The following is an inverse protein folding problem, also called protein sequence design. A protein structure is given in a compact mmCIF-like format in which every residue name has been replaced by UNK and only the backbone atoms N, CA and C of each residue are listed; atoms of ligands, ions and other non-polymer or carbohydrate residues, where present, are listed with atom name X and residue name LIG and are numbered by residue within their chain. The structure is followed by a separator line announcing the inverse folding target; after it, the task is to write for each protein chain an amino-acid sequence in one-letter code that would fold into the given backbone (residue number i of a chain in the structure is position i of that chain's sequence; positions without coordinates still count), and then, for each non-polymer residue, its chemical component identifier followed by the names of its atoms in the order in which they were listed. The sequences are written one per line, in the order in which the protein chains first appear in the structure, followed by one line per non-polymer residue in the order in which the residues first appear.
data_IF_237571491858
#
_entry.id   IF_237571491858
#
_cell.length_a   1.000
_cell.length_b   1.000
_cell.length_c   1.000
_cell.angle_alpha   90.00
_cell.angle_beta   90.00
_cell.angle_gamma   90.00
#
_symmetry.space_group_name_H-M   'P 1'
#
loop_
_entity.id
_entity.type
_entity.pdbx_description
1 polymer ?
#
# COMPACT_ATOMS: atom_id res chain seq x y z
N UNK A 1 -23.96 -4.05 7.99
CA UNK A 1 -22.76 -3.83 8.51
C UNK A 1 -21.44 -4.61 7.67
N UNK A 2 -21.70 -5.52 7.09
CA UNK A 2 -20.93 -7.15 6.08
C UNK A 2 -20.10 -5.82 5.09
N UNK A 3 -20.81 -5.13 4.30
CA UNK A 3 -20.64 -4.44 3.07
C UNK A 3 -19.46 -3.54 3.10
N UNK A 4 -19.61 -2.35 4.47
CA UNK A 4 -18.72 -1.57 5.16
C UNK A 4 -17.48 -2.22 5.22
N UNK A 5 -17.01 -3.51 5.60
CA UNK A 5 -16.04 -4.29 6.24
C UNK A 5 -15.27 -4.52 4.70
N UNK A 6 -15.97 -5.14 3.96
CA UNK A 6 -15.43 -5.32 2.80
C UNK A 6 -15.18 -4.41 1.83
N UNK A 7 -15.29 -3.40 2.09
CA UNK A 7 -14.85 -1.94 1.47
C UNK A 7 -13.84 -1.72 1.90
N UNK A 8 -13.62 -1.66 3.45
CA UNK A 8 -12.28 -1.44 4.01
C UNK A 8 -10.84 -2.11 3.75
N UNK A 9 -11.36 -3.43 3.62
CA UNK A 9 -10.33 -4.40 3.01
C UNK A 9 -9.96 -4.14 1.65
N UNK A 10 -11.03 -3.81 0.99
CA UNK A 10 -10.52 -3.86 -0.54
C UNK A 10 -9.59 -2.65 -0.81
N UNK A 11 -10.02 -1.34 0.02
CA UNK A 11 -9.29 -0.14 -0.02
C UNK A 11 -7.78 -0.81 0.97
N UNK A 12 -7.90 -1.37 1.36
CA UNK A 12 -6.30 -1.18 2.22
C UNK A 12 -5.49 -2.63 1.53
N UNK A 13 -5.81 -3.24 0.64
CA UNK A 13 -5.43 -4.23 -0.33
C UNK A 13 -5.16 -3.40 -1.46
N UNK A 14 -5.83 -2.32 -2.15
CA UNK A 14 -5.22 -1.38 -2.96
C UNK A 14 -4.14 -0.71 -2.70
N UNK A 15 -4.72 -0.40 -1.34
CA UNK A 15 -3.32 0.61 -0.77
C UNK A 15 -1.70 -0.11 -0.90
N UNK A 16 -1.73 -1.41 -0.30
CA UNK A 16 -0.90 -2.58 -0.32
C UNK A 16 -0.19 -2.81 -2.07
N UNK A 17 -1.20 -3.33 -2.98
CA UNK A 17 -0.84 -3.25 -4.19
C UNK A 17 0.21 -2.14 -4.42
N UNK A 18 -0.75 -0.92 -4.35
CA UNK A 18 0.16 0.86 -4.43
C UNK A 18 1.39 0.50 -3.91
N UNK A 19 1.57 -0.15 -2.65
CA UNK A 19 3.16 0.80 -2.59
C UNK A 19 4.19 -0.29 -2.70
N UNK A 20 3.61 -1.82 -3.20
CA UNK A 20 4.33 -2.70 -3.69
C UNK A 20 5.22 -2.39 -5.26
N UNK A 21 4.12 -1.71 -5.93
CA UNK A 21 4.51 -1.16 -7.24
C UNK A 21 5.56 -0.33 -7.23
N UNK A 22 5.11 0.86 -6.44
CA UNK A 22 5.65 1.96 -6.72
C UNK A 22 7.56 1.81 -6.54
N UNK A 23 7.78 1.17 -5.78
CA UNK A 23 9.33 0.88 -6.08
C UNK A 23 9.84 0.41 -7.06
N UNK A 24 9.07 -0.19 -7.88
CA UNK A 24 9.73 -0.73 -9.58
C UNK A 24 9.40 0.26 -10.04
N UNK A 25 8.38 1.27 -10.09
CA UNK A 25 8.62 2.59 -11.24
C UNK A 25 9.49 3.61 -10.85
N UNK A 26 10.13 3.50 -9.85
CA UNK A 26 11.55 4.21 -8.90
C UNK A 26 12.53 3.68 -9.98
N UNK A 27 12.80 2.08 -9.54
CA UNK A 27 14.31 1.61 -10.18
C UNK A 27 14.13 1.96 -12.22
N UNK A 28 12.42 2.16 -12.22
CA UNK A 28 12.72 2.20 -13.90
C UNK A 28 13.07 3.84 -14.12
N UNK A 29 12.54 4.15 -13.57
CA UNK A 29 13.06 6.16 -13.40
C UNK A 29 14.27 5.90 -13.71
N UNK A 30 15.30 5.71 -12.60
CA UNK A 30 16.78 5.57 -12.61
C UNK A 30 17.51 4.97 -13.49
N UNK A 31 16.73 4.11 -14.32
CA UNK A 31 17.76 3.60 -15.09
C UNK A 31 17.35 4.48 -16.66
N UNK A 32 16.21 4.86 -17.12
CA UNK A 32 15.81 6.01 -17.95
C UNK A 32 16.78 7.29 -18.26
N UNK A 33 16.44 7.75 -17.07
CA UNK A 33 16.45 9.12 -16.88
C UNK A 33 17.73 9.48 -16.05
N UNK A 34 18.93 8.35 -15.28
CA UNK A 34 20.08 8.47 -14.98
C UNK A 34 20.19 9.59 -13.31
N UNK A 35 21.34 9.90 -12.82
CA UNK A 35 21.23 10.46 -11.76
C UNK A 35 20.32 11.77 -11.07
N UNK A 36 19.94 12.03 -12.14
CA UNK A 36 19.57 13.49 -12.24
C UNK A 36 18.06 13.58 -11.00
N UNK A 37 17.23 11.81 -11.15
CA UNK A 37 16.26 11.59 -10.48
C UNK A 37 16.78 10.88 -9.08
N UNK A 38 17.77 10.72 -8.57
CA UNK A 38 18.30 9.74 -7.40
C UNK A 38 17.28 10.11 -6.10
N UNK A 39 17.30 11.65 -6.42
CA UNK A 39 16.71 12.29 -4.61
C UNK A 39 15.47 12.19 -5.20
N UNK A 40 14.60 12.18 -5.99
CA UNK A 40 13.24 12.36 -6.63
C UNK A 40 12.92 10.45 -6.31
N UNK A 41 13.86 9.63 -6.16
CA UNK A 41 14.15 8.05 -6.36
C UNK A 41 13.84 7.47 -4.74
N UNK A 42 14.38 8.17 -3.99
CA UNK A 42 14.40 7.73 -2.25
C UNK A 42 13.27 8.31 -1.66
N UNK A 43 13.04 9.58 -2.67
CA UNK A 43 11.43 9.88 -1.58
C UNK A 43 10.49 9.37 -1.94
N UNK A 44 10.22 8.54 -3.06
CA UNK A 44 9.40 7.77 -3.58
C UNK A 44 9.13 6.59 -2.96
N UNK A 45 10.90 5.97 -2.71
CA UNK A 45 10.69 4.82 -1.92
C UNK A 45 10.39 4.83 -0.33
N UNK A 46 10.42 5.72 -0.11
CA UNK A 46 9.77 6.36 1.56
C UNK A 46 8.28 6.38 1.70
N UNK A 47 7.86 7.03 0.41
CA UNK A 47 6.44 7.18 0.40
C UNK A 47 6.02 5.62 -0.12
N UNK A 48 6.34 4.87 -0.72
CA UNK A 48 6.08 3.93 -1.12
C UNK A 48 5.69 2.90 -0.01
N UNK A 49 7.11 3.03 0.90
CA UNK A 49 6.74 2.01 2.07
C UNK A 49 6.03 2.68 2.72
N UNK A 50 5.56 4.15 3.31
CA UNK A 50 4.67 3.91 3.76
C UNK A 50 3.42 3.74 3.29
N UNK A 51 2.76 3.79 2.43
CA UNK A 51 1.62 3.44 1.47
C UNK A 51 1.49 2.39 1.88
N UNK A 52 2.41 1.09 1.43
CA UNK A 52 2.95 -0.18 2.01
C UNK A 52 2.11 -0.84 3.52
N UNK A 53 3.07 0.11 4.58
CA UNK A 53 2.66 -0.29 5.77
C UNK A 53 1.24 0.00 5.94
N UNK A 54 0.48 0.88 6.11
CA UNK A 54 -0.75 2.18 6.27
C UNK A 54 -1.64 0.48 5.13
N UNK A 55 -1.58 0.20 3.77
CA UNK A 55 -2.08 -0.74 3.25
C UNK A 55 -2.21 -2.31 4.37
N UNK A 56 -1.47 -2.82 4.59
CA UNK A 56 -1.24 -4.12 5.53
C UNK A 56 -2.17 -3.38 6.83
N UNK A 57 -2.05 -2.41 7.42
CA UNK A 57 -2.44 -2.24 8.95
C UNK A 57 -3.93 -2.27 8.26
N UNK A 58 -4.43 -1.34 7.33
CA UNK A 58 -6.33 -1.37 6.80
C UNK A 58 -6.43 -2.23 6.70
N UNK A 59 -6.03 -3.23 6.05
CA UNK A 59 -6.25 -4.43 5.86
C UNK A 59 -6.71 -5.29 6.83
N UNK A 60 -5.50 -5.40 7.97
CA UNK A 60 -5.45 -6.26 9.16
C UNK A 60 -6.57 -5.76 9.95
N UNK A 61 -6.52 -4.30 9.98
CA UNK A 61 -7.90 -3.96 11.14
C UNK A 61 -9.36 -4.29 10.03
N UNK A 62 -9.46 -4.67 9.09
CA UNK A 62 -10.43 -4.92 7.82
C UNK A 62 -10.70 -6.30 8.11
N UNK A 63 -9.69 -6.94 8.35
CA UNK A 63 -9.93 -8.74 8.54
C UNK A 63 -10.40 -8.80 10.44
N UNK A 64 -9.39 -8.56 11.05
CA UNK A 64 -10.36 -8.52 12.52
C UNK A 64 -11.42 -7.96 12.79
N UNK A 65 -11.84 -7.00 12.27
CA UNK A 65 -13.17 -6.28 12.25
C UNK A 65 -14.04 -7.49 11.81
N UNK A 66 -13.75 -8.21 10.74
CA UNK A 66 -15.00 -9.48 9.57
C UNK A 66 -14.77 -10.43 10.83
N UNK A 67 -14.10 -10.55 11.53
CA UNK A 67 -13.63 -12.00 12.15
C UNK A 67 -14.76 -12.05 13.59
N UNK A 68 -14.51 -10.80 13.92
CA UNK A 68 -15.60 -10.60 15.51
C UNK A 68 -16.84 -10.46 14.95
N UNK A 69 -17.48 -10.08 13.68
CA UNK A 69 -18.64 -9.97 13.53
C UNK A 69 -19.35 -11.30 12.93
N UNK A 70 -18.43 -12.48 12.90
CA UNK A 70 -18.47 -13.46 12.59
C UNK A 70 -19.01 -14.43 13.71
N UNK A 71 -18.05 -14.24 14.62
CA UNK A 71 -18.33 -14.80 15.91
C UNK A 71 -19.61 -14.43 17.39
N UNK A 72 -20.03 -13.64 16.95
CA UNK A 72 -21.12 -12.87 17.63
C UNK A 72 -22.32 -13.35 16.88
#
# INVERSE_FOLDING_TARGET
MGLKISLIILVGLSLFVIGLILPFIDVFMIKYYGKAVESLGSFILFASLGIFVAGVIITLIGFHKQNKSLTQ
#
